data_IF_941110530925
#
_entry.id   IF_941110530925
#
_cell.length_a   1.000
_cell.length_b   1.000
_cell.length_c   1.000
_cell.angle_alpha   90.00
_cell.angle_beta   90.00
_cell.angle_gamma   90.00
#
_symmetry.space_group_name_H-M   'P 1'
#
loop_
_entity.id
_entity.type
_entity.pdbx_description
1 polymer ?
#
# COMPACT_ATOMS: atom_id res chain seq x y z
N UNK A 1 5.10 34.47 31.59
CA UNK A 1 5.68 33.75 30.14
C UNK A 1 6.47 32.88 30.75
N UNK A 2 5.84 31.81 30.44
CA UNK A 2 6.55 30.69 30.80
C UNK A 2 6.16 29.50 29.48
N UNK A 3 7.29 28.43 29.34
CA UNK A 3 7.52 27.37 28.24
C UNK A 3 6.67 27.61 26.73
N UNK A 4 7.99 27.47 25.88
CA UNK A 4 7.91 28.10 24.94
C UNK A 4 9.19 26.77 24.01
N UNK A 5 9.85 25.67 24.99
CA UNK A 5 11.41 25.25 24.72
C UNK A 5 10.83 23.77 24.60
N UNK A 6 9.92 23.02 24.31
CA UNK A 6 9.53 21.73 24.65
C UNK A 6 9.24 20.76 22.74
N UNK A 7 9.21 22.59 22.01
CA UNK A 7 8.89 21.29 20.56
C UNK A 7 9.78 21.32 19.61
N UNK A 8 11.39 21.22 20.07
CA UNK A 8 12.44 21.24 19.22
C UNK A 8 12.81 19.75 19.11
N UNK A 9 12.42 18.69 19.78
CA UNK A 9 12.84 17.44 19.31
C UNK A 9 11.85 16.64 18.60
N UNK A 10 12.73 16.20 17.34
CA UNK A 10 11.92 15.34 16.43
C UNK A 10 11.20 14.23 17.30
N UNK A 11 10.04 13.94 17.20
CA UNK A 11 9.40 12.32 17.72
C UNK A 11 10.68 11.24 17.63
N UNK A 12 11.60 11.08 16.55
CA UNK A 12 12.39 10.30 15.92
C UNK A 12 13.36 10.05 16.97
N UNK A 13 13.76 11.41 17.43
CA UNK A 13 15.06 11.28 18.50
C UNK A 13 15.43 10.72 19.32
N UNK A 14 15.17 10.09 20.24
CA UNK A 14 15.30 9.42 21.61
C UNK A 14 14.72 7.92 21.50
N UNK A 15 13.57 7.09 20.68
CA UNK A 15 12.68 6.09 20.98
C UNK A 15 12.79 5.41 19.71
N UNK A 16 13.44 5.54 18.58
CA UNK A 16 12.47 4.98 17.10
C UNK A 16 13.81 4.08 16.66
N UNK A 17 14.94 3.79 17.32
CA UNK A 17 15.89 2.62 17.19
C UNK A 17 15.94 1.64 16.56
N UNK A 18 13.94 1.07 17.26
CA UNK A 18 13.33 0.36 16.44
C UNK A 18 12.63 0.43 14.99
N UNK A 19 12.86 1.24 14.36
CA UNK A 19 12.25 2.03 12.82
C UNK A 19 13.59 2.25 12.35
N UNK A 20 14.75 2.14 12.56
CA UNK A 20 16.02 2.69 11.93
C UNK A 20 15.67 2.64 10.08
N UNK A 21 15.58 0.96 10.04
CA UNK A 21 15.23 0.28 9.14
C UNK A 21 14.24 0.87 7.77
N UNK A 22 13.23 2.22 8.56
CA UNK A 22 11.87 2.04 7.73
C UNK A 22 12.31 4.04 7.46
N UNK A 23 13.40 4.74 7.78
CA UNK A 23 13.14 6.02 8.18
C UNK A 23 13.34 6.65 6.46
N UNK A 24 13.59 6.03 5.57
CA UNK A 24 13.62 6.67 4.01
C UNK A 24 12.09 6.45 3.66
N UNK A 25 10.92 6.02 4.44
CA UNK A 25 9.64 5.82 4.06
C UNK A 25 9.14 6.53 4.93
N UNK A 26 9.73 7.36 6.00
CA UNK A 26 8.80 8.36 6.82
C UNK A 26 8.24 9.76 6.11
N UNK A 27 7.28 10.21 6.74
CA UNK A 27 6.28 11.28 6.30
C UNK A 27 7.55 12.32 6.45
N UNK A 28 7.90 13.33 5.32
CA UNK A 28 8.93 14.47 5.55
C UNK A 28 8.56 15.38 6.29
N UNK A 29 8.69 16.45 6.91
CA UNK A 29 8.50 17.17 8.07
C UNK A 29 7.81 18.54 6.95
N UNK A 30 8.26 18.51 5.91
CA UNK A 30 7.49 19.53 4.84
C UNK A 30 6.26 19.30 4.29
N UNK A 31 5.64 17.85 4.97
CA UNK A 31 4.73 17.32 4.23
C UNK A 31 3.29 17.66 5.34
N UNK A 32 2.22 18.54 4.68
CA UNK A 32 1.06 19.32 5.07
C UNK A 32 0.55 18.51 6.22
N UNK A 33 0.53 16.99 6.06
CA UNK A 33 -0.08 16.12 7.17
C UNK A 33 0.69 15.75 8.41
N UNK A 34 2.60 16.55 7.98
CA UNK A 34 2.98 15.90 9.45
C UNK A 34 2.91 16.72 10.76
N UNK A 35 2.93 18.45 10.61
CA UNK A 35 2.47 18.75 11.34
C UNK A 35 1.35 18.89 12.41
N UNK A 36 0.34 18.74 12.17
CA UNK A 36 -1.04 18.40 12.42
C UNK A 36 -1.23 16.64 12.78
N UNK A 37 -0.67 15.48 12.07
CA UNK A 37 -0.26 14.30 12.83
C UNK A 37 0.65 14.70 14.25
N UNK A 38 1.80 15.00 14.04
CA UNK A 38 2.76 15.52 15.32
C UNK A 38 1.74 15.94 16.55
N UNK A 39 0.95 17.08 16.11
CA UNK A 39 0.22 17.70 16.93
C UNK A 39 -1.27 16.96 17.42
N UNK A 40 -1.48 16.02 17.23
CA UNK A 40 -2.36 15.01 16.93
C UNK A 40 -1.96 13.94 18.27
N UNK A 41 -0.60 13.68 17.96
CA UNK A 41 0.13 12.23 19.00
C UNK A 41 0.72 13.19 19.76
N UNK A 42 1.42 14.35 20.27
CA UNK A 42 1.92 14.90 21.20
C UNK A 42 1.22 15.00 22.52
N UNK A 43 -0.54 15.19 22.31
CA UNK A 43 -1.55 15.33 23.22
C UNK A 43 -1.95 13.98 23.71
N UNK A 44 -1.45 12.84 22.88
CA UNK A 44 -2.41 11.52 23.41
C UNK A 44 -1.63 10.82 24.70
N UNK A 45 -2.38 10.71 25.62
CA UNK A 45 -1.83 10.32 26.75
C UNK A 45 -2.44 8.49 26.98
N UNK A 46 -1.57 7.92 26.57
CA UNK A 46 -2.38 6.23 26.58
C UNK A 46 -1.49 5.60 25.74
N UNK A 47 -2.50 3.90 25.44
CA UNK A 47 -1.56 3.29 24.83
C UNK A 47 -2.76 3.23 23.10
N UNK A 48 -2.17 3.84 22.30
CA UNK A 48 -2.33 3.67 20.49
C UNK A 48 -2.38 2.52 20.06
N UNK A 49 -3.33 1.62 20.87
CA UNK A 49 -3.11 0.09 20.13
C UNK A 49 -4.89 -0.37 20.37
N UNK A 50 -5.95 0.98 20.41
CA UNK A 50 -7.46 0.35 20.42
C UNK A 50 -7.86 1.39 19.78
N UNK A 51 -9.01 0.85 18.36
CA UNK A 51 -9.93 2.07 18.18
C UNK A 51 -10.35 2.87 18.95
N UNK A 52 -10.49 2.37 20.23
CA UNK A 52 -11.10 3.71 21.16
C UNK A 52 -10.35 4.68 21.41
N UNK A 53 -8.88 4.46 21.44
CA UNK A 53 -7.65 5.39 21.80
C UNK A 53 -7.19 6.12 20.44
N UNK A 54 -7.59 5.67 19.24
CA UNK A 54 -7.56 6.30 17.61
C UNK A 54 -8.78 7.22 17.99
N UNK A 55 -9.88 6.75 18.20
CA UNK A 55 -11.51 7.46 17.83
C UNK A 55 -11.30 8.85 18.87
N UNK A 56 -10.84 8.89 19.97
CA UNK A 56 -10.38 9.76 20.89
C UNK A 56 -9.43 10.83 20.36
N UNK A 57 -8.49 10.89 19.31
CA UNK A 57 -7.88 11.43 18.67
C UNK A 57 -8.52 12.32 17.41
N UNK A 58 -9.76 11.51 17.23
CA UNK A 58 -10.58 12.21 16.03
C UNK A 58 -10.78 11.49 14.68
N UNK A 59 -9.77 10.15 14.96
CA UNK A 59 -9.81 8.76 13.61
C UNK A 59 -11.20 8.27 13.65
N UNK A 60 -11.64 8.26 12.23
CA UNK A 60 -13.37 7.63 11.93
C UNK A 60 -12.60 6.43 11.51
N UNK A 61 -13.62 5.33 11.67
CA UNK A 61 -13.65 4.10 11.50
C UNK A 61 -14.39 3.45 10.42
N UNK A 62 -14.39 2.73 9.41
CA UNK A 62 -15.42 2.40 8.16
C UNK A 62 -15.90 1.42 8.67
N UNK A 63 -17.02 1.28 8.95
CA UNK A 63 -18.42 0.06 9.58
C UNK A 63 -18.05 -0.78 8.14
N UNK A 64 -18.27 -0.94 7.02
CA UNK A 64 -17.83 -1.39 5.81
C UNK A 64 -16.58 -2.49 6.00
N UNK A 65 -15.60 -1.56 6.53
CA UNK A 65 -13.91 -2.00 6.21
C UNK A 65 -14.03 -3.24 7.66
N UNK A 66 -14.58 -2.83 8.86
CA UNK A 66 -14.34 -3.73 10.51
C UNK A 66 -15.10 -5.02 9.98
N UNK A 67 -15.48 -5.38 9.23
CA UNK A 67 -16.07 -7.34 8.63
C UNK A 67 -15.45 -8.16 8.34
N UNK A 68 -14.36 -7.90 7.87
CA UNK A 68 -13.78 -8.77 7.39
C UNK A 68 -12.59 -9.78 7.49
N UNK A 69 -11.64 -9.40 9.31
CA UNK A 69 -10.96 -9.81 9.48
C UNK A 69 -10.34 -9.68 11.05
N UNK A 70 -10.38 -10.59 11.98
CA UNK A 70 -10.31 -9.67 13.34
C UNK A 70 -8.97 -9.72 13.55
N UNK A 71 -7.71 -9.79 12.95
CA UNK A 71 -6.33 -9.75 12.75
C UNK A 71 -6.23 -8.61 11.83
N UNK A 72 -6.92 -7.15 11.17
CA UNK A 72 -6.78 -6.53 10.44
C UNK A 72 -6.44 -5.18 10.69
N UNK A 73 -5.15 -4.75 10.13
CA UNK A 73 -4.74 -3.19 10.70
C UNK A 73 -5.94 -2.40 10.67
N UNK A 74 -5.98 -1.69 11.41
CA UNK A 74 -6.98 -0.81 11.71
C UNK A 74 -6.71 0.45 10.89
N UNK A 75 -8.21 0.45 9.77
CA UNK A 75 -8.15 1.98 8.89
C UNK A 75 -9.30 2.87 8.96
N UNK A 76 -8.76 4.22 8.97
CA UNK A 76 -9.44 4.78 9.61
C UNK A 76 -9.36 6.21 8.50
N UNK A 77 -10.38 7.30 8.24
CA UNK A 77 -10.13 8.42 8.25
C UNK A 77 -9.86 9.06 9.28
N UNK A 78 -9.90 10.77 9.08
CA UNK A 78 -9.97 11.50 10.39
C UNK A 78 -10.95 13.16 10.08
N UNK A 79 -11.29 13.41 11.26
CA UNK A 79 -12.25 14.57 11.45
C UNK A 79 -11.77 15.80 10.85
N UNK A 80 -10.34 16.23 11.32
CA UNK A 80 -9.48 17.43 10.81
C UNK A 80 -9.83 17.40 8.75
N UNK A 81 -10.27 18.70 8.75
CA UNK A 81 -10.34 18.93 7.52
C UNK A 81 -9.10 19.29 6.57
N UNK A 82 -7.85 19.32 7.30
CA UNK A 82 -6.37 18.95 6.91
C UNK A 82 -6.18 17.61 6.55
N UNK A 83 -6.72 16.73 7.27
CA UNK A 83 -6.76 15.52 6.56
C UNK A 83 -7.57 14.10 5.85
N UNK A 84 -8.84 15.25 5.78
CA UNK A 84 -9.83 14.16 4.95
C UNK A 84 -9.55 13.57 3.59
N UNK A 85 -8.09 14.09 3.29
CA UNK A 85 -7.78 13.71 1.88
C UNK A 85 -6.75 12.10 2.29
N UNK A 86 -6.87 11.94 3.03
CA UNK A 86 -5.95 10.61 3.49
C UNK A 86 -6.77 9.43 4.49
N UNK A 87 -6.30 8.16 3.99
CA UNK A 87 -6.36 7.31 4.69
C UNK A 87 -5.21 6.77 5.81
N UNK A 88 -5.51 6.33 6.56
CA UNK A 88 -4.75 5.85 7.79
C UNK A 88 -4.76 4.56 8.12
N UNK A 89 -4.06 3.80 8.50
CA UNK A 89 -3.47 2.54 8.56
C UNK A 89 -2.52 2.60 9.86
N UNK A 90 -3.23 1.90 10.88
CA UNK A 90 -2.50 1.90 12.10
C UNK A 90 -1.71 0.31 12.33
N UNK A 91 -0.60 0.15 12.29
CA UNK A 91 0.35 -1.66 12.66
C UNK A 91 0.51 -1.21 14.32
N UNK A 92 0.56 -2.34 14.56
CA UNK A 92 1.20 -2.57 16.27
C UNK A 92 1.94 -4.01 15.98
N UNK A 93 3.03 -3.92 15.85
CA UNK A 93 3.84 -5.09 15.98
C UNK A 93 4.79 -5.43 17.49
N UNK A 94 5.24 -6.37 17.54
CA UNK A 94 6.50 -7.19 18.84
C UNK A 94 7.23 -6.15 18.16
N UNK A 95 8.10 -5.66 18.94
CA UNK A 95 9.68 -5.23 18.40
C UNK A 95 10.25 -6.62 17.77
N UNK A 96 11.07 -6.21 16.97
CA UNK A 96 12.14 -6.90 16.38
C UNK A 96 13.36 -6.69 17.24
N UNK A 97 13.98 -8.08 18.45
CA UNK A 97 14.97 -8.30 18.74
C UNK A 97 16.46 -8.61 17.87
N UNK A 98 16.85 -8.44 18.21
CA UNK A 98 18.44 -9.12 17.42
C UNK A 98 18.50 -10.43 17.29
N UNK A 99 18.42 -11.05 18.88
CA UNK A 99 18.78 -12.32 19.29
C UNK A 99 17.94 -13.38 19.47
N UNK A 100 16.63 -13.13 18.89
CA UNK A 100 15.27 -14.16 19.07
C UNK A 100 15.18 -14.63 17.99
N UNK A 101 15.33 -16.02 17.61
CA UNK A 101 15.25 -17.00 16.09
C UNK A 101 13.53 -16.95 15.68
N UNK A 102 12.96 -16.82 16.73
CA UNK A 102 10.93 -17.32 16.56
C UNK A 102 10.43 -15.97 16.25
N UNK A 103 10.50 -15.08 17.33
CA UNK A 103 9.61 -13.85 17.75
C UNK A 103 9.93 -13.08 16.74
N UNK A 104 11.53 -12.49 15.66
CA UNK A 104 12.14 -12.14 14.57
C UNK A 104 11.24 -12.19 13.27
N UNK A 105 10.90 -13.34 13.63
CA UNK A 105 10.45 -14.03 11.99
C UNK A 105 9.23 -12.87 11.50
N UNK A 106 8.52 -13.16 12.71
CA UNK A 106 6.76 -12.55 12.92
C UNK A 106 7.48 -11.12 11.83
N UNK A 107 7.81 -10.50 13.34
CA UNK A 107 8.34 -8.86 13.28
C UNK A 107 8.96 -8.44 12.34
N UNK A 108 9.96 -9.14 11.58
CA UNK A 108 10.43 -8.82 10.51
C UNK A 108 9.29 -8.70 8.99
N UNK A 109 8.49 -10.11 9.28
CA UNK A 109 7.57 -10.17 8.23
C UNK A 109 6.60 -9.34 7.92
N UNK A 110 6.35 -8.83 9.28
CA UNK A 110 5.39 -6.71 9.26
C UNK A 110 6.02 -6.14 8.57
N UNK A 111 7.00 -5.59 9.49
CA UNK A 111 7.82 -4.67 9.14
C UNK A 111 8.41 -4.78 7.60
N UNK A 112 8.88 -5.58 7.36
CA UNK A 112 8.74 -5.67 5.47
C UNK A 112 7.47 -5.11 4.67
N UNK A 113 6.69 -5.74 4.97
CA UNK A 113 5.41 -5.55 4.92
C UNK A 113 5.03 -3.98 4.53
N UNK A 114 5.16 -3.72 5.37
CA UNK A 114 5.11 -2.04 5.77
C UNK A 114 6.12 -1.04 4.54
N UNK A 115 7.12 -1.64 4.90
CA UNK A 115 8.14 -1.07 4.25
C UNK A 115 7.82 -1.32 2.38
N UNK A 116 7.83 -2.93 1.94
CA UNK A 116 7.44 -2.79 0.75
C UNK A 116 6.32 -1.95 0.30
N UNK A 117 5.25 -1.69 0.86
CA UNK A 117 3.81 -0.65 0.66
C UNK A 117 4.26 -0.05 0.35
N UNK A 118 5.13 1.34 0.42
CA UNK A 118 5.23 2.27 0.83
C UNK A 118 6.36 2.09 -0.82
N UNK A 119 7.58 1.65 -0.54
CA UNK A 119 8.57 1.49 -1.89
C UNK A 119 7.96 0.65 -2.91
N UNK A 120 7.14 0.32 -3.01
CA UNK A 120 6.22 -0.63 -4.63
C UNK A 120 5.62 0.93 -4.77
N UNK A 121 4.77 1.54 -3.94
CA UNK A 121 3.86 2.62 -4.25
C UNK A 121 4.86 3.64 -5.00
N UNK A 122 6.25 3.94 -4.29
CA UNK A 122 6.84 4.98 -5.02
C UNK A 122 7.33 4.31 -6.51
N UNK A 123 7.70 3.05 -6.32
CA UNK A 123 8.27 2.73 -7.68
C UNK A 123 7.77 2.46 -8.94
N UNK A 124 5.84 2.15 -8.65
CA UNK A 124 5.00 2.24 -9.60
C UNK A 124 4.84 4.00 -9.97
N UNK A 125 5.02 4.92 -9.18
CA UNK A 125 4.83 6.32 -9.39
C UNK A 125 5.77 6.40 -10.91
N UNK A 126 7.27 5.96 -9.74
CA UNK A 126 8.25 6.48 -11.15
C UNK A 126 8.12 5.65 -12.43
N UNK A 127 7.03 4.08 -12.41
CA UNK A 127 6.89 3.46 -13.88
C UNK A 127 5.95 4.19 -14.53
N UNK A 128 4.96 4.68 -13.79
CA UNK A 128 4.24 5.61 -14.40
C UNK A 128 3.70 7.10 -15.34
N UNK A 129 5.16 7.75 -14.65
CA UNK A 129 5.37 8.91 -14.54
C UNK A 129 6.33 8.94 -16.19
N UNK A 130 7.16 7.50 -15.95
CA UNK A 130 8.62 7.49 -16.95
C UNK A 130 7.82 7.26 -18.40
N UNK A 131 6.66 6.27 -18.24
CA UNK A 131 6.40 6.11 -19.25
C UNK A 131 4.97 6.55 -19.90
N UNK A 132 4.56 7.47 -19.17
CA UNK A 132 3.17 8.71 -19.10
C UNK A 132 1.95 8.04 -19.01
N UNK A 133 1.79 6.91 -18.35
CA UNK A 133 0.91 6.03 -17.53
C UNK A 133 -0.44 6.98 -17.25
N UNK A 134 0.04 8.05 -16.74
CA UNK A 134 -1.19 8.99 -15.93
C UNK A 134 -2.13 8.88 -16.27
N UNK A 135 -2.95 8.94 -17.81
CA UNK A 135 -4.11 7.96 -18.24
C UNK A 135 -4.61 6.74 -18.02
N UNK A 136 -4.02 5.94 -17.53
CA UNK A 136 -4.26 4.44 -17.10
C UNK A 136 -4.67 4.03 -15.57
N UNK A 137 -3.37 4.95 -14.82
CA UNK A 137 -2.62 4.71 -13.26
C UNK A 137 -3.45 5.72 -12.30
N UNK A 138 -3.63 5.58 -11.41
CA UNK A 138 -3.54 6.50 -9.97
C UNK A 138 -2.78 5.56 -8.91
N UNK A 139 -1.64 6.09 -8.81
CA UNK A 139 -0.80 5.21 -7.54
C UNK A 139 -0.46 6.49 -6.76
N UNK A 140 -1.71 5.92 -5.30
CA UNK A 140 -1.33 6.66 -3.85
C UNK A 140 -0.70 6.62 -3.33
N UNK A 141 -0.10 8.06 -3.16
CA UNK A 141 1.49 8.62 -2.31
C UNK A 141 1.25 7.71 -1.53
N UNK A 142 2.01 7.31 -0.45
CA UNK A 142 2.20 6.47 0.91
C UNK A 142 3.39 7.13 1.51
N UNK A 143 3.61 7.02 2.93
CA UNK A 143 4.31 7.50 3.70
C UNK A 143 3.80 6.81 5.17
N UNK A 144 5.16 6.81 6.34
CA UNK A 144 5.02 6.17 7.56
C UNK A 144 4.77 7.17 8.54
N UNK A 145 4.58 7.16 8.82
CA UNK A 145 4.58 8.21 10.61
C UNK A 145 4.57 7.39 11.37
N UNK A 146 5.99 7.63 12.43
CA UNK A 146 6.13 6.78 13.60
C UNK A 146 5.03 7.24 14.62
N UNK A 147 4.62 6.70 15.45
CA UNK A 147 4.36 6.93 16.61
C UNK A 147 5.33 6.72 18.00
N UNK A 148 5.08 7.48 19.02
CA UNK A 148 5.68 7.42 20.41
C UNK A 148 5.32 6.10 20.72
N UNK A 149 7.05 5.73 21.42
CA UNK A 149 7.16 4.60 22.12
C UNK A 149 6.54 4.41 23.84
N UNK A 150 5.77 4.01 24.27
CA UNK A 150 5.51 3.75 25.65
C UNK A 150 6.52 2.78 26.56
N UNK A 151 6.85 3.72 27.52
CA UNK A 151 7.87 3.31 28.18
C UNK A 151 7.12 2.02 28.95
N UNK A 152 8.02 1.19 28.77
CA UNK A 152 7.89 -0.36 29.42
C UNK A 152 7.55 -0.78 28.19
N UNK A 153 6.91 -1.21 27.44
CA UNK A 153 6.45 -1.48 25.87
C UNK A 153 7.08 -2.37 24.92
N UNK A 154 7.11 -3.28 24.53
CA UNK A 154 7.94 -4.28 23.50
C UNK A 154 6.92 -4.08 22.43
N UNK A 155 6.42 -2.82 21.52
CA UNK A 155 5.75 -3.05 20.44
C UNK A 155 5.76 -2.18 19.80
N UNK A 156 6.21 -1.93 18.57
CA UNK A 156 6.47 -1.12 17.59
C UNK A 156 4.96 -0.60 17.05
N UNK A 157 5.37 0.60 16.59
CA UNK A 157 4.01 1.27 16.31
C UNK A 157 4.13 2.28 15.29
N UNK A 158 3.33 2.25 13.85
CA UNK A 158 3.25 3.06 13.25
C UNK A 158 1.75 3.14 12.39
N UNK A 159 1.40 4.34 11.90
CA UNK A 159 0.59 5.01 11.19
C UNK A 159 1.47 4.77 9.65
N UNK A 160 0.93 4.00 8.41
CA UNK A 160 0.84 4.19 6.98
C UNK A 160 -0.49 5.36 6.43
N UNK A 161 -0.26 6.42 6.43
CA UNK A 161 -0.67 7.36 5.65
C UNK A 161 -0.78 7.42 3.93
N UNK A 162 -1.83 7.16 3.49
CA UNK A 162 -1.82 6.68 2.16
C UNK A 162 -2.72 8.54 1.49
N UNK A 163 -3.08 8.39 0.16
CA UNK A 163 -3.71 9.34 -0.24
C UNK A 163 -5.12 8.56 -0.33
N UNK A 164 -6.59 9.62 -0.03
CA UNK A 164 -7.88 8.87 -0.20
C UNK A 164 -8.10 8.95 -1.58
N UNK A 165 -8.98 8.02 -1.88
CA UNK A 165 -9.72 7.54 -3.27
C UNK A 165 -10.83 7.16 -3.24
N UNK A 166 -11.48 7.79 -3.84
CA UNK A 166 -12.81 7.05 -4.15
C UNK A 166 -13.10 6.11 -5.69
N UNK A 167 -13.71 4.90 -5.83
CA UNK A 167 -13.74 4.14 -6.29
C UNK A 167 -15.21 4.02 -6.68
N UNK A 168 -15.06 3.41 -8.07
CA UNK A 168 -16.53 2.84 -8.54
C UNK A 168 -16.98 1.82 -8.09
N UNK A 169 -18.30 1.92 -8.67
CA UNK A 169 -18.74 0.69 -7.72
C UNK A 169 -18.42 -0.72 -8.02
N UNK A 170 -18.79 -1.81 -7.58
CA UNK A 170 -18.13 -3.01 -7.67
C UNK A 170 -18.94 -3.61 -9.00
N UNK A 171 -20.00 -3.43 -9.08
CA UNK A 171 -21.02 -3.42 -10.02
C UNK A 171 -19.67 -2.96 -11.36
N UNK A 172 -19.26 -1.63 -11.57
CA UNK A 172 -18.86 -1.05 -12.91
C UNK A 172 -17.02 -1.74 -12.74
N UNK A 173 -16.85 -2.08 -11.22
CA UNK A 173 -15.30 -2.80 -11.43
C UNK A 173 -15.39 -3.61 -12.19
N UNK A 174 -16.38 -4.58 -12.09
CA UNK A 174 -16.84 -5.80 -12.82
C UNK A 174 -17.10 -5.94 -14.41
N UNK A 175 -17.97 -5.08 -14.54
CA UNK A 175 -18.23 -4.82 -16.08
C UNK A 175 -17.11 -4.58 -16.87
N UNK A 176 -15.91 -3.75 -16.72
CA UNK A 176 -14.60 -3.08 -16.66
C UNK A 176 -13.81 -3.91 -16.99
N UNK A 177 -13.51 -5.01 -15.88
CA UNK A 177 -12.71 -6.42 -16.09
C UNK A 177 -13.39 -7.41 -16.69
N UNK A 178 -14.60 -7.77 -17.51
CA UNK A 178 -15.23 -8.31 -18.57
C UNK A 178 -15.62 -7.81 -19.77
N UNK A 179 -14.88 -6.14 -19.83
CA UNK A 179 -15.16 -5.23 -21.25
C UNK A 179 -13.99 -4.83 -21.72
N UNK A 180 -14.21 -4.88 -22.85
CA UNK A 180 -13.13 -5.26 -24.14
C UNK A 180 -12.00 -3.65 -23.72
N UNK A 181 -12.22 -2.41 -23.12
CA UNK A 181 -11.99 -1.64 -22.39
C UNK A 181 -10.37 -2.02 -21.62
N UNK A 182 -10.37 -3.26 -20.96
CA UNK A 182 -9.18 -3.79 -20.60
C UNK A 182 -8.17 -3.91 -21.38
N UNK A 183 -8.44 -4.04 -22.98
CA UNK A 183 -7.31 -4.14 -23.76
C UNK A 183 -6.36 -3.23 -23.67
N UNK A 184 -7.12 -2.07 -23.32
CA UNK A 184 -6.00 -0.57 -23.67
C UNK A 184 -5.05 -0.32 -22.63
N UNK A 185 -5.12 -1.71 -21.35
CA UNK A 185 -4.87 -1.71 -19.75
C UNK A 185 -3.06 -2.67 -20.02
N UNK A 186 -3.55 -3.40 -21.20
CA UNK A 186 -2.72 -4.54 -20.98
C UNK A 186 -0.82 -4.22 -21.30
N UNK A 187 -0.24 -3.69 -22.20
CA UNK A 187 0.33 -2.91 -22.28
C UNK A 187 1.04 -2.00 -20.81
N UNK A 188 -0.22 -1.27 -20.62
CA UNK A 188 0.11 -0.71 -19.17
C UNK A 188 0.41 -1.00 -17.97
N UNK A 189 -0.42 -2.62 -17.50
CA UNK A 189 -0.31 -3.38 -16.52
C UNK A 189 1.17 -4.12 -16.79
N UNK A 190 1.79 -4.57 -18.24
CA UNK A 190 2.78 -5.25 -18.38
C UNK A 190 3.95 -4.44 -18.11
N UNK A 191 4.20 -3.08 -18.18
CA UNK A 191 4.86 -2.30 -18.12
C UNK A 191 5.28 -1.98 -16.09
N UNK A 192 3.87 -1.95 -15.26
CA UNK A 192 4.03 -1.64 -14.09
C UNK A 192 4.48 -3.36 -13.63
N UNK A 193 4.08 -4.18 -14.19
CA UNK A 193 4.98 -5.64 -13.61
C UNK A 193 6.21 -5.81 -13.97
N UNK A 194 6.67 -5.67 -14.83
CA UNK A 194 7.83 -5.98 -15.60
C UNK A 194 8.74 -4.86 -14.74
N UNK A 195 8.74 -4.09 -14.87
CA UNK A 195 9.55 -2.14 -14.45
C UNK A 195 9.27 -2.51 -12.55
N UNK A 196 8.58 -2.57 -11.90
CA UNK A 196 8.14 -2.39 -10.44
C UNK A 196 8.49 -3.79 -9.99
N UNK A 197 8.19 -5.05 -10.41
CA UNK A 197 8.20 -6.08 -9.87
C UNK A 197 6.80 -6.59 -9.09
N UNK A 198 6.12 -6.18 -9.09
CA UNK A 198 4.63 -6.12 -8.46
C UNK A 198 3.92 -7.09 -8.88
N UNK A 199 4.17 -8.56 -8.06
CA UNK A 199 3.83 -9.64 -8.71
C UNK A 199 2.22 -9.74 -8.23
N UNK A 200 1.96 -9.07 -7.47
CA UNK A 200 0.26 -9.04 -6.88
C UNK A 200 -0.75 -8.34 -7.75
N UNK A 201 -0.60 -8.19 -8.34
CA UNK A 201 -0.90 -7.03 -9.65
C UNK A 201 -2.62 -7.78 -9.97
N UNK A 202 -3.17 -8.32 -9.07
CA UNK A 202 -4.61 -8.95 -9.23
C UNK A 202 -5.60 -7.85 -9.41
N UNK A 203 -6.90 -8.33 -10.10
CA UNK A 203 -8.21 -7.33 -9.96
C UNK A 203 -8.33 -6.89 -9.17
N UNK A 204 -8.73 -7.77 -7.77
CA UNK A 204 -8.84 -7.09 -6.51
C UNK A 204 -7.98 -6.32 -5.81
N UNK A 205 -6.81 -6.12 -6.44
CA UNK A 205 -5.87 -4.75 -6.25
C UNK A 205 -5.52 -3.93 -7.16
N UNK A 206 -6.52 -4.05 -8.25
CA UNK A 206 -6.46 -3.18 -9.28
C UNK A 206 -8.11 -2.35 -9.65
N UNK A 207 -8.60 -1.64 -8.58
CA UNK A 207 -9.42 -1.54 -8.77
C UNK A 207 -9.57 0.44 -9.71
N UNK A 208 -10.91 0.73 -10.05
CA UNK A 208 -10.98 1.48 -10.94
C UNK A 208 -11.45 3.08 -9.88
N UNK A 209 -10.62 3.79 -9.80
CA UNK A 209 -11.47 5.16 -9.14
C UNK A 209 -12.87 5.81 -10.22
N UNK A 210 -13.22 7.10 -9.43
CA UNK A 210 -13.92 7.65 -10.42
C UNK A 210 -13.86 8.10 -11.75
N UNK A 211 -12.61 8.77 -12.12
CA UNK A 211 -11.85 8.84 -12.73
C UNK A 211 -11.39 8.04 -14.10
N UNK A 212 -11.89 6.43 -13.92
CA UNK A 212 -12.17 5.48 -14.36
C UNK A 212 -10.12 5.19 -14.55
N UNK A 213 -9.73 5.59 -14.10
CA UNK A 213 -8.37 5.00 -13.80
C UNK A 213 -7.85 3.97 -13.09
N UNK A 214 -6.91 2.64 -13.37
CA UNK A 214 -6.88 1.71 -12.33
C UNK A 214 -6.14 2.32 -11.14
N UNK A 215 -6.58 2.01 -9.61
CA UNK A 215 -5.48 2.41 -8.71
C UNK A 215 -4.50 0.75 -8.17
N UNK A 216 -3.56 1.40 -8.07
CA UNK A 216 -2.92 -0.05 -7.23
C UNK A 216 -3.07 -0.09 -5.55
N UNK A 217 -3.35 -1.18 -4.99
CA UNK A 217 -3.66 -1.17 -3.90
C UNK A 217 -2.73 -2.44 -3.34
N UNK A 218 -2.90 -2.41 -1.92
CA UNK A 218 -2.29 -3.65 -1.14
C UNK A 218 -0.38 -4.09 -2.11
N UNK A 219 -0.01 -3.29 -2.88
CA UNK A 219 1.20 -3.54 -3.09
C UNK A 219 2.53 -3.80 -2.52
N UNK A 220 2.07 -4.86 -1.15
CA UNK A 220 2.91 -5.40 -0.34
C UNK A 220 4.14 -6.74 -0.89
N UNK A 221 3.32 -7.36 -1.55
CA UNK A 221 4.33 -9.07 -2.14
C UNK A 221 4.88 -9.09 -2.85
N UNK A 222 4.96 -7.55 -3.71
CA UNK A 222 6.14 -7.38 -5.27
C UNK A 222 7.98 -8.22 -4.75
N UNK A 223 8.36 -8.67 -4.01
CA UNK A 223 9.42 -9.52 -3.89
C UNK A 223 9.51 -10.94 -3.68
N UNK A 224 8.63 -11.47 -4.20
CA UNK A 224 8.43 -13.09 -4.31
C UNK A 224 8.00 -13.64 -5.38
N UNK A 225 8.39 -13.94 -6.53
CA UNK A 225 8.03 -14.47 -7.27
C UNK A 225 7.55 -15.80 -6.98
N UNK A 226 5.93 -16.40 -7.06
CA UNK A 226 5.83 -17.85 -6.42
C UNK A 226 6.91 -19.02 -6.88
N UNK A 227 7.36 -19.28 -5.68
CA UNK A 227 8.34 -20.53 -5.92
C UNK A 227 7.88 -21.50 -6.34
N UNK A 228 7.91 -22.24 -7.20
CA UNK A 228 7.64 -23.78 -7.53
C UNK A 228 7.21 -23.85 -8.53
N UNK A 229 6.90 -22.95 -9.76
CA UNK A 229 6.66 -22.81 -10.77
C UNK A 229 7.28 -22.08 -12.02
N UNK A 230 8.20 -23.05 -13.07
CA UNK A 230 9.15 -22.80 -13.72
C UNK A 230 9.77 -21.23 -14.76
N UNK A 231 10.61 -20.99 -15.16
CA UNK A 231 10.96 -19.84 -15.82
C UNK A 231 9.67 -19.82 -17.30
N UNK A 232 8.98 -18.59 -16.64
CA UNK A 232 7.70 -18.64 -17.67
C UNK A 232 6.29 -18.50 -17.06
N UNK A 233 5.93 -18.92 -15.82
CA UNK A 233 4.49 -18.42 -15.56
C UNK A 233 4.09 -17.58 -14.96
N UNK A 234 5.51 -16.45 -14.99
CA UNK A 234 4.93 -15.43 -14.23
C UNK A 234 3.24 -14.27 -15.11
N UNK A 235 3.71 -15.14 -16.15
CA UNK A 235 2.75 -14.37 -17.49
C UNK A 235 0.87 -14.86 -17.27
N UNK A 236 1.29 -16.03 -16.84
CA UNK A 236 0.26 -16.85 -16.31
C UNK A 236 -0.33 -16.91 -15.13
N UNK A 237 0.07 -16.34 -14.20
CA UNK A 237 -0.06 -16.02 -12.76
C UNK A 237 -1.11 -15.00 -12.37
N UNK A 238 -1.09 -14.23 -13.32
CA UNK A 238 -2.00 -12.85 -13.08
C UNK A 238 -3.57 -13.65 -13.94
N UNK A 239 -3.16 -14.54 -15.06
CA UNK A 239 -4.27 -15.38 -15.42
C UNK A 239 -5.42 -16.41 -14.73
N UNK A 240 -3.92 -17.00 -14.17
CA UNK A 240 -4.93 -18.12 -12.92
C UNK A 240 -5.83 -17.62 -12.16
N UNK A 241 -5.51 -16.27 -11.49
CA UNK A 241 -6.37 -15.14 -10.56
C UNK A 241 -7.25 -14.58 -10.95
N UNK A 242 -7.45 -14.03 -12.62
CA UNK A 242 -8.24 -13.27 -13.39
C UNK A 242 -9.44 -14.93 -13.48
N UNK A 243 -9.21 -16.00 -13.48
CA UNK A 243 -9.83 -16.59 -13.75
C UNK A 243 -10.54 -16.92 -12.81
N UNK A 244 -10.03 -17.55 -11.40
CA UNK A 244 -9.96 -18.62 -10.49
C UNK A 244 -11.53 -17.11 -9.56
N UNK A 245 -11.06 -15.84 -9.51
CA UNK A 245 -11.64 -15.08 -8.88
C UNK A 245 -12.31 -13.74 -9.27
N UNK A 246 -12.46 -13.45 -10.29
CA UNK A 246 -13.39 -12.44 -10.75
C UNK A 246 -14.28 -13.13 -11.94
N UNK A 247 -14.17 -13.93 -12.71
CA UNK A 247 -14.99 -14.32 -14.25
C UNK A 247 -15.87 -15.75 -13.54
N UNK A 248 -16.68 -15.76 -12.69
CA UNK A 248 -17.83 -17.06 -13.02
C UNK A 248 -18.19 -17.22 -13.97
N UNK A 249 -18.45 -17.99 -14.82
CA UNK A 249 -18.92 -18.49 -16.26
C UNK A 249 -19.69 -18.62 -17.40
N UNK A 250 -19.68 -16.71 -16.94
CA UNK A 250 -20.84 -15.85 -18.03
C UNK A 250 -19.91 -14.70 -18.60
N UNK A 251 -18.71 -14.68 -18.93
CA UNK A 251 -17.89 -13.98 -20.14
C UNK A 251 -18.67 -13.77 -21.62
N UNK A 252 -18.93 -12.54 -21.11
CA UNK A 252 -18.68 -11.59 -22.80
C UNK A 252 -17.85 -11.82 -23.88
N UNK A 253 -16.84 -12.18 -23.49
CA UNK A 253 -14.95 -11.68 -23.91
C UNK A 253 -14.64 -13.53 -23.76
N UNK A 254 -13.86 -14.01 -24.32
CA UNK A 254 -13.06 -15.20 -24.35
C UNK A 254 -12.35 -15.09 -23.52
N UNK A 255 -12.18 -15.68 -22.60
CA UNK A 255 -11.02 -15.92 -21.49
C UNK A 255 -9.44 -16.20 -22.48
N UNK A 256 -9.59 -16.67 -23.30
CA UNK A 256 -8.37 -17.51 -24.52
C UNK A 256 -7.80 -16.02 -24.84
N UNK A 257 -8.96 -15.23 -25.86
CA UNK A 257 -8.47 -13.98 -26.04
C UNK A 257 -7.95 -13.17 -25.35
N UNK A 258 -8.44 -12.88 -24.15
CA UNK A 258 -8.17 -11.99 -23.20
C UNK A 258 -6.52 -12.50 -22.77
N UNK A 259 -6.20 -13.44 -22.45
CA UNK A 259 -5.16 -14.85 -22.12
C UNK A 259 -4.09 -14.37 -23.20
N UNK A 260 -4.28 -14.52 -24.11
CA UNK A 260 -3.62 -14.38 -25.63
C UNK A 260 -3.06 -12.97 -25.47
N UNK A 261 -4.05 -11.97 -25.59
CA UNK A 261 -3.25 -10.37 -26.02
C UNK A 261 -2.39 -10.41 -24.52
N UNK A 262 -2.58 -10.84 -23.65
CA UNK A 262 -1.85 -10.67 -22.25
C UNK A 262 -0.18 -10.47 -22.52
N UNK A 263 -0.11 -11.82 -23.15
CA UNK A 263 0.91 -13.03 -23.64
C UNK A 263 1.64 -11.99 -24.50
N UNK A 264 1.32 -10.94 -25.45
CA UNK A 264 1.54 -10.90 -26.19
C UNK A 264 2.03 -9.43 -26.08
N UNK A 265 1.41 -8.89 -25.16
CA UNK A 265 1.60 -7.41 -23.76
C UNK A 265 2.63 -7.38 -23.04
N UNK A 266 2.54 -8.79 -22.56
CA UNK A 266 4.15 -9.02 -21.77
C UNK A 266 5.09 -9.33 -22.85
N UNK A 267 5.26 -10.35 -23.62
CA UNK A 267 6.20 -10.31 -24.23
C UNK A 267 6.89 -9.58 -25.06
N UNK A 268 5.80 -8.33 -25.59
CA UNK A 268 6.91 -6.91 -26.12
C UNK A 268 6.98 -6.13 -25.10
N UNK A 269 6.78 -5.91 -23.70
CA UNK A 269 7.44 -5.35 -22.73
C UNK A 269 8.68 -5.58 -22.04
N UNK A 270 8.52 -7.35 -22.18
CA UNK A 270 10.01 -8.11 -21.59
C UNK A 270 11.24 -7.81 -22.49
N UNK A 271 11.06 -7.22 -23.58
CA UNK A 271 12.37 -6.85 -24.36
C UNK A 271 12.97 -5.63 -23.94
N UNK A 272 12.10 -4.61 -23.26
CA UNK A 272 12.63 -3.39 -22.33
C UNK A 272 13.53 -3.68 -21.16
N UNK A 273 14.68 -2.98 -21.11
CA UNK A 273 15.60 -3.51 -20.04
C UNK A 273 14.77 -2.68 -18.83
N UNK A 274 14.79 -3.63 -17.33
CA UNK A 274 14.31 -3.18 -16.76
C UNK A 274 14.76 -1.52 -15.89
N UNK A 275 13.56 -0.75 -15.58
CA UNK A 275 14.48 0.42 -14.87
C UNK A 275 14.81 0.54 -13.85
N UNK A 276 16.34 0.83 -14.00
CA UNK A 276 16.67 1.30 -11.90
C UNK A 276 15.88 1.85 -11.34
N UNK A 277 14.86 1.55 -10.88
CA UNK A 277 14.36 2.41 -9.96
C UNK A 277 14.83 2.27 -8.63
N UNK A 278 14.74 3.53 -7.85
CA UNK A 278 15.48 3.78 -6.61
C UNK A 278 14.80 3.39 -5.58
N UNK A 279 15.83 2.76 -4.75
CA UNK A 279 15.01 2.30 -3.25
C UNK A 279 14.96 3.38 -2.20
N UNK A 280 15.05 4.20 -2.46
CA UNK A 280 15.53 5.47 -1.56
C UNK A 280 13.63 5.81 -1.46
#
# INVERSE_FOLDING_TARGET
>A
MLIAESLSKPLVSSGAEDLKSLEPYFLPESHPAYSILRKVFTKAVGPLTSEKSLAALGFKFSQSERRRDRNKTIVSTHTSEQLKNYVFKCYVYPKVKADSKDCNRQAHVRERRIRNRVKFSRRAREVVDKFNLKKYFFVPRKYLFPLKKIKGEKLTRCLLLEDKISFATEEDHRAFWRGKEIYEYLIPLARILWHTQIWDLQPANLRQNLKQQMTLHDTELGHKRPKGRGKGKGIDDFFDILSDKLLPSNISIGLDELHQKWREAYEEVSQEKPLELKNK
#
